data_IF_139073204271
#
_entry.id   IF_139073204271
#
_cell.length_a   1.000
_cell.length_b   1.000
_cell.length_c   1.000
_cell.angle_alpha   90.00
_cell.angle_beta   90.00
_cell.angle_gamma   90.00
#
_symmetry.space_group_name_H-M   'P 1'
#
loop_
_entity.id
_entity.type
_entity.pdbx_description
1 polymer ?
#
# COMPACT_ATOMS: atom_id res chain seq x y z
N UNK A 1 -9.84 -65.96 -18.78
CA UNK A 1 -9.69 -64.96 -17.84
C UNK A 1 -8.67 -63.89 -18.06
N UNK A 2 -9.71 -62.99 -18.05
CA UNK A 2 -9.64 -61.57 -18.58
C UNK A 2 -9.98 -60.62 -17.04
N UNK A 3 -8.90 -59.88 -16.13
CA UNK A 3 -9.41 -59.40 -14.96
C UNK A 3 -9.57 -57.91 -15.38
N UNK A 4 -10.88 -57.55 -15.11
CA UNK A 4 -11.63 -56.47 -15.41
C UNK A 4 -10.94 -54.88 -14.29
N UNK A 5 -10.19 -54.39 -15.11
CA UNK A 5 -9.42 -53.20 -13.96
C UNK A 5 -10.44 -52.43 -13.83
N UNK A 6 -10.43 -51.96 -11.99
CA UNK A 6 -11.18 -51.25 -11.40
C UNK A 6 -11.54 -49.97 -11.51
N UNK A 7 -12.41 -48.93 -11.46
CA UNK A 7 -12.24 -47.67 -12.10
C UNK A 7 -12.21 -46.21 -10.94
N UNK A 8 -11.66 -47.24 -9.68
CA UNK A 8 -11.58 -46.22 -8.53
C UNK A 8 -10.68 -45.48 -8.47
N UNK A 9 -9.57 -45.46 -9.29
CA UNK A 9 -8.35 -44.71 -9.36
C UNK A 9 -8.59 -43.02 -9.57
N UNK A 10 -9.61 -42.59 -10.38
CA UNK A 10 -9.87 -41.60 -10.56
C UNK A 10 -10.77 -40.09 -9.94
N UNK A 11 -11.57 -41.16 -8.83
CA UNK A 11 -12.12 -40.36 -7.55
C UNK A 11 -10.92 -39.94 -6.39
N UNK A 12 -10.25 -40.85 -6.14
CA UNK A 12 -9.06 -40.28 -5.19
C UNK A 12 -8.15 -39.98 -5.48
N UNK A 13 -7.93 -39.89 -6.75
CA UNK A 13 -6.95 -38.36 -7.51
C UNK A 13 -7.64 -37.35 -6.80
N UNK A 14 -8.76 -37.17 -7.99
CA UNK A 14 -9.75 -35.91 -7.35
C UNK A 14 -10.03 -35.61 -6.20
N UNK A 15 -10.69 -36.42 -5.09
CA UNK A 15 -10.10 -35.78 -3.91
C UNK A 15 -8.74 -35.62 -3.27
N UNK A 16 -8.11 -36.56 -3.63
CA UNK A 16 -6.42 -35.49 -3.25
C UNK A 16 -6.37 -34.55 -3.57
N UNK A 17 -6.47 -34.29 -5.04
CA UNK A 17 -6.73 -32.40 -5.83
C UNK A 17 -6.90 -31.74 -4.66
N UNK A 18 -8.93 -32.38 -4.49
CA UNK A 18 -8.99 -31.22 -3.59
C UNK A 18 -8.53 -30.85 -2.31
N UNK A 19 -8.06 -31.95 -1.75
CA UNK A 19 -7.38 -31.86 -0.33
C UNK A 19 -6.33 -31.05 -0.46
N UNK A 20 -5.32 -30.80 -1.04
CA UNK A 20 -4.71 -30.12 -1.46
C UNK A 20 -4.69 -28.76 -2.17
N UNK A 21 -5.67 -28.66 -2.89
CA UNK A 21 -6.56 -27.16 -2.98
C UNK A 21 -6.74 -26.34 -1.09
N UNK A 22 -6.88 -27.06 -0.55
CA UNK A 22 -7.58 -27.20 0.93
C UNK A 22 -6.18 -26.49 1.86
N UNK A 23 -5.19 -26.96 1.47
CA UNK A 23 -4.00 -26.85 2.22
C UNK A 23 -2.88 -25.62 1.91
N UNK A 24 -3.72 -24.83 0.87
CA UNK A 24 -2.74 -23.35 0.65
C UNK A 24 -3.22 -22.99 1.68
N UNK A 25 -2.34 -21.98 2.59
CA UNK A 25 -2.88 -21.13 3.58
C UNK A 25 -3.70 -20.38 3.10
N UNK A 26 -4.47 -19.97 3.42
CA UNK A 26 -5.57 -18.94 3.46
C UNK A 26 -4.23 -17.82 3.66
N UNK A 27 -4.08 -16.99 2.63
CA UNK A 27 -3.16 -15.66 2.44
C UNK A 27 -3.90 -14.80 3.32
N UNK A 28 -3.79 -15.05 5.09
CA UNK A 28 -4.56 -14.07 6.30
C UNK A 28 -4.54 -13.15 5.42
N UNK A 29 -5.99 -12.19 4.88
CA UNK A 29 -6.59 -11.14 4.46
C UNK A 29 -6.60 -9.79 5.71
N UNK A 30 -4.70 -9.52 5.68
CA UNK A 30 -4.30 -8.53 6.67
C UNK A 30 -5.81 -7.21 6.20
N UNK A 31 -5.79 -6.48 7.65
CA UNK A 31 -6.06 -5.04 7.85
C UNK A 31 -5.84 -4.32 7.75
N UNK A 32 -5.32 -3.01 6.81
CA UNK A 32 -4.65 -1.87 6.62
C UNK A 32 -4.92 -0.62 6.92
N UNK A 33 -5.06 0.03 7.78
CA UNK A 33 -5.73 1.95 7.55
C UNK A 33 -4.58 2.31 7.37
N UNK A 34 -4.94 3.04 5.75
CA UNK A 34 -3.91 3.94 5.36
C UNK A 34 -4.11 5.90 5.28
N UNK A 35 -3.20 6.27 5.62
CA UNK A 35 -3.84 7.86 5.89
C UNK A 35 -2.35 8.66 4.98
N UNK A 36 -3.15 9.43 3.90
CA UNK A 36 -1.99 10.25 3.78
C UNK A 36 -2.53 11.85 3.14
N UNK A 37 -1.47 12.34 3.93
CA UNK A 37 -1.77 14.00 3.87
C UNK A 37 -0.88 14.81 3.56
N UNK A 38 -1.37 16.43 3.18
CA UNK A 38 -0.50 17.67 3.31
C UNK A 38 -1.04 18.80 3.46
N UNK A 39 -0.41 19.64 4.13
CA UNK A 39 -0.78 21.10 4.78
C UNK A 39 0.94 22.01 4.43
N UNK A 40 0.31 22.97 3.91
CA UNK A 40 0.89 24.08 4.22
C UNK A 40 1.20 24.85 5.34
N UNK A 41 2.05 24.71 5.66
CA UNK A 41 2.95 26.18 6.68
C UNK A 41 3.44 27.13 5.63
N UNK A 42 2.95 28.49 6.52
CA UNK A 42 3.17 29.93 6.42
C UNK A 42 4.50 30.23 7.09
N UNK A 43 5.26 29.58 7.81
CA UNK A 43 6.59 30.02 8.31
C UNK A 43 7.38 29.00 8.93
N UNK A 44 8.16 28.54 8.21
CA UNK A 44 8.50 28.71 7.09
C UNK A 44 7.53 28.20 5.64
N UNK A 45 7.63 29.17 4.54
CA UNK A 45 6.78 28.87 3.52
C UNK A 45 7.21 27.41 2.61
N UNK A 46 6.50 26.31 3.53
CA UNK A 46 6.74 25.09 3.41
C UNK A 46 5.18 24.12 3.00
N UNK A 47 5.47 23.31 2.25
CA UNK A 47 4.39 21.87 2.63
C UNK A 47 5.09 21.39 3.13
N UNK A 48 4.25 20.46 3.94
CA UNK A 48 4.40 19.19 4.92
C UNK A 48 3.68 18.02 4.58
N UNK A 49 3.96 16.98 4.19
CA UNK A 49 3.78 15.89 3.32
C UNK A 49 4.12 14.61 3.92
N UNK A 50 3.02 13.87 4.19
CA UNK A 50 3.46 12.20 4.98
C UNK A 50 2.13 11.72 5.17
N UNK A 51 2.60 10.09 4.62
CA UNK A 51 1.77 8.67 4.55
C UNK A 51 2.07 7.80 5.64
N UNK A 52 1.41 7.37 6.35
CA UNK A 52 1.15 6.19 7.54
C UNK A 52 0.17 5.11 7.17
N UNK A 53 0.85 3.98 7.38
CA UNK A 53 -0.18 2.89 7.59
C UNK A 53 -0.50 2.18 8.75
N UNK A 54 -1.39 1.96 9.37
CA UNK A 54 -1.48 1.11 10.47
C UNK A 54 -2.08 -0.39 9.93
N UNK A 55 -1.73 -1.02 10.44
CA UNK A 55 -1.71 -2.87 10.13
C UNK A 55 -2.28 -3.53 11.47
N UNK A 56 -3.54 -4.20 11.49
CA UNK A 56 -3.36 -4.95 12.83
C UNK A 56 -3.40 -6.26 12.98
N UNK A 57 -2.55 -6.46 11.91
CA UNK A 57 -1.57 -8.13 12.41
C UNK A 57 -0.42 -7.44 12.15
N UNK A 58 0.56 -8.72 12.65
CA UNK A 58 1.97 -8.65 12.42
C UNK A 58 2.55 -9.08 11.33
N UNK A 59 3.11 -7.77 10.52
CA UNK A 59 3.45 -8.03 9.49
C UNK A 59 5.46 -8.60 9.40
N UNK A 60 6.00 -9.03 8.40
CA UNK A 60 7.22 -9.21 8.16
C UNK A 60 8.18 -7.95 8.18
N UNK A 61 7.45 -7.27 7.21
CA UNK A 61 8.27 -5.89 6.86
C UNK A 61 6.68 -4.84 6.07
N UNK A 62 7.01 -3.80 6.48
CA UNK A 62 6.02 -2.64 5.79
C UNK A 62 7.20 -1.69 4.87
N UNK A 63 7.10 -1.56 3.94
CA UNK A 63 7.84 -0.16 3.13
C UNK A 63 6.77 0.36 3.13
N UNK A 64 7.07 1.63 3.23
CA UNK A 64 5.87 2.90 2.74
C UNK A 64 6.40 4.41 2.11
N UNK A 65 6.32 5.02 1.64
CA UNK A 65 6.85 6.22 0.62
C UNK A 65 5.39 7.68 0.62
N UNK A 66 6.01 8.16 1.22
CA UNK A 66 5.00 9.74 0.89
C UNK A 66 5.64 10.29 -0.89
N UNK A 67 4.09 10.89 -1.30
CA UNK A 67 4.43 11.34 -2.79
C UNK A 67 3.86 12.60 -2.62
N UNK A 68 4.45 13.84 -2.92
CA UNK A 68 3.80 15.07 -2.86
C UNK A 68 3.23 15.36 -4.81
N UNK A 69 2.14 15.52 -5.04
CA UNK A 69 2.13 15.77 -6.51
C UNK A 69 1.66 17.70 -5.97
N UNK A 70 1.38 17.83 -7.42
CA UNK A 70 1.16 19.67 -7.57
C UNK A 70 0.42 19.72 -8.30
N UNK A 71 -0.77 20.84 -8.59
CA UNK A 71 -1.54 21.28 -9.41
C UNK A 71 -2.41 22.29 -9.73
N UNK A 72 -1.44 22.94 -10.59
CA UNK A 72 -1.49 24.45 -10.56
C UNK A 72 -2.88 24.96 -10.30
N UNK A 73 -3.69 24.85 -10.95
CA UNK A 73 -5.18 24.69 -11.10
C UNK A 73 -6.17 23.51 -11.12
N UNK A 74 -7.25 23.91 -10.77
CA UNK A 74 -8.92 22.76 -11.30
C UNK A 74 -8.94 22.19 -12.66
N UNK A 75 -8.33 22.72 -13.54
CA UNK A 75 -8.91 22.50 -14.73
C UNK A 75 -6.74 21.56 -15.49
N UNK A 76 -5.89 21.67 -14.63
CA UNK A 76 -4.53 21.60 -15.25
C UNK A 76 -4.24 19.49 -14.47
N UNK A 77 -3.44 18.71 -15.61
CA UNK A 77 -3.18 17.86 -14.80
C UNK A 77 -2.35 17.59 -13.62
N UNK A 78 -2.40 16.75 -12.98
CA UNK A 78 -1.85 16.65 -11.72
C UNK A 78 0.60 16.14 -12.25
N UNK A 79 0.88 17.02 -11.75
CA UNK A 79 2.25 16.32 -11.89
C UNK A 79 3.30 15.70 -10.53
N UNK A 80 3.95 15.17 -10.45
CA UNK A 80 4.31 14.48 -9.25
C UNK A 80 6.07 15.33 -9.14
N UNK A 81 5.78 15.83 -7.81
CA UNK A 81 6.90 16.95 -7.44
C UNK A 81 8.05 16.33 -6.78
N UNK A 82 7.97 15.19 -5.79
CA UNK A 82 8.61 14.89 -4.71
C UNK A 82 8.28 13.35 -4.36
N UNK A 83 9.42 12.87 -3.46
CA UNK A 83 8.61 11.62 -2.95
C UNK A 83 10.01 11.46 -1.67
N UNK A 84 9.34 11.21 -0.48
CA UNK A 84 10.23 10.91 0.71
C UNK A 84 11.31 9.53 -0.09
N UNK A 85 12.45 9.34 0.35
CA UNK A 85 12.93 8.22 1.03
C UNK A 85 11.82 6.79 1.11
N UNK A 86 11.77 5.54 0.19
CA UNK A 86 10.92 4.34 1.19
C UNK A 86 11.67 3.85 2.39
N UNK A 87 10.85 4.20 3.41
CA UNK A 87 10.62 3.92 4.74
C UNK A 87 10.72 2.28 4.69
N UNK A 88 11.27 1.29 5.88
CA UNK A 88 11.01 0.37 5.78
C UNK A 88 11.08 -0.11 7.28
N UNK A 89 9.78 -0.60 8.04
CA UNK A 89 9.70 -0.96 9.30
C UNK A 89 9.64 -2.65 9.30
N UNK A 90 9.72 -2.93 10.83
CA UNK A 90 9.52 -4.67 11.07
C UNK A 90 9.01 -4.24 11.92
N UNK A 91 7.62 -5.20 11.87
CA UNK A 91 6.70 -5.72 13.42
C UNK A 91 6.46 -4.29 14.08
N UNK A 92 5.51 -3.20 13.59
CA UNK A 92 5.27 -1.82 14.06
C UNK A 92 3.59 -1.77 13.33
N UNK A 93 2.76 -1.21 14.48
CA UNK A 93 1.32 -1.30 14.24
C UNK A 93 1.39 0.34 13.06
N UNK A 94 2.21 1.27 13.75
CA UNK A 94 2.14 2.46 13.37
C UNK A 94 3.44 2.75 12.31
N UNK A 95 2.82 2.48 10.83
CA UNK A 95 4.59 2.94 9.54
C UNK A 95 4.49 4.17 9.10
N UNK A 96 5.04 5.01 9.09
CA UNK A 96 5.04 6.09 8.41
C UNK A 96 6.23 7.13 7.94
N UNK A 97 6.01 7.40 6.53
CA UNK A 97 7.25 8.52 5.40
C UNK A 97 6.77 9.92 5.62
N UNK A 98 7.64 10.38 5.88
CA UNK A 98 7.20 12.21 6.40
C UNK A 98 8.24 13.04 5.56
N UNK A 99 7.77 13.92 4.56
CA UNK A 99 8.66 14.88 4.17
C UNK A 99 8.58 16.12 3.98
N UNK A 100 9.19 17.16 3.45
CA UNK A 100 8.70 18.61 3.45
C UNK A 100 9.25 18.80 2.46
N UNK A 101 8.56 20.04 1.80
CA UNK A 101 8.76 20.62 0.31
C UNK A 101 8.73 22.43 0.69
N UNK A 102 10.09 22.92 0.23
CA UNK A 102 10.43 24.82 0.50
C UNK A 102 9.74 25.08 -0.70
N UNK A 103 9.34 26.25 -0.73
CA UNK A 103 9.01 27.25 -1.37
C UNK A 103 8.36 26.58 -2.54
N UNK A 104 7.37 26.41 -2.35
CA UNK A 104 6.07 25.81 -3.21
C UNK A 104 5.09 27.20 -3.92
N UNK A 105 5.22 26.96 -5.04
CA UNK A 105 4.26 27.66 -5.72
C UNK A 105 3.28 27.26 -5.92
N UNK A 106 2.06 28.71 -5.72
CA UNK A 106 0.83 28.88 -5.73
C UNK A 106 -0.07 28.13 -6.92
N UNK A 107 -0.85 27.31 -6.36
CA UNK A 107 -1.91 26.34 -6.53
C UNK A 107 -2.28 25.22 -5.69
N UNK A 108 -2.44 23.58 -6.35
CA UNK A 108 -2.98 22.83 -5.31
C UNK A 108 -1.81 21.99 -4.64
N UNK A 109 -1.63 21.38 -3.49
CA UNK A 109 -0.71 19.93 -3.34
C UNK A 109 -1.74 18.68 -2.71
N UNK A 110 -1.06 17.76 -2.94
CA UNK A 110 -1.65 16.30 -2.19
C UNK A 110 -0.38 15.43 -1.92
N UNK A 111 -0.64 14.73 -1.11
CA UNK A 111 -0.11 13.53 -0.78
C UNK A 111 -0.75 12.51 -1.14
N UNK A 112 -0.01 11.28 -1.86
CA UNK A 112 -0.20 10.04 -2.28
C UNK A 112 1.11 9.15 -1.82
N UNK A 113 0.32 8.27 -0.98
CA UNK A 113 1.23 7.38 -0.35
C UNK A 113 1.15 5.72 -0.87
N UNK A 114 2.15 5.05 -1.09
CA UNK A 114 2.62 3.90 -1.46
C UNK A 114 2.96 2.91 -0.29
N UNK A 115 2.25 1.84 0.02
CA UNK A 115 2.66 1.03 0.82
C UNK A 115 2.63 0.32 0.12
N UNK A 116 4.20 -1.14 0.63
CA UNK A 116 3.87 -2.55 0.43
C UNK A 116 4.43 -3.36 1.34
N UNK A 117 3.00 -4.54 1.67
CA UNK A 117 3.43 -5.20 2.84
C UNK A 117 3.79 -6.85 2.73
N UNK A 118 4.57 -7.17 3.44
CA UNK A 118 5.24 -8.63 3.21
C UNK A 118 4.88 -9.23 4.45
N UNK A 119 4.36 -10.59 4.47
CA UNK A 119 3.93 -11.32 5.33
C UNK A 119 4.32 -12.81 4.39
N UNK A 120 4.80 -13.49 5.48
CA UNK A 120 5.65 -15.00 4.79
C UNK A 120 5.75 -14.76 3.38
N UNK A 121 7.01 -13.82 3.01
CA UNK A 121 7.51 -13.62 1.80
C UNK A 121 6.31 -13.41 0.54
N UNK A 122 4.84 -13.43 1.09
CA UNK A 122 4.06 -12.66 0.13
C UNK A 122 3.90 -11.03 0.13
N UNK A 123 3.89 -10.45 -1.23
CA UNK A 123 3.87 -8.78 -1.14
C UNK A 123 2.87 -8.70 -1.94
N UNK A 124 2.34 -7.84 -0.95
CA UNK A 124 1.37 -7.02 -1.22
C UNK A 124 1.26 -5.51 -1.03
N UNK A 125 1.02 -4.60 -2.77
CA UNK A 125 1.33 -3.60 -2.87
C UNK A 125 -0.50 -2.76 -2.87
N UNK A 126 -0.33 -1.10 -1.90
CA UNK A 126 -1.55 -0.76 -2.69
C UNK A 126 -0.58 1.12 -3.19
N UNK A 127 -1.32 2.03 -3.61
CA UNK A 127 -1.35 3.54 -3.54
C UNK A 127 -2.79 3.86 -3.08
N UNK A 128 -2.52 4.72 -2.50
CA UNK A 128 -3.80 5.33 -1.37
C UNK A 128 -3.12 6.67 -1.49
N UNK A 129 -4.78 7.49 -1.33
CA UNK A 129 -5.04 9.02 -1.30
C UNK A 129 -5.53 9.10 -0.23
N UNK A 130 -5.33 10.35 0.22
CA UNK A 130 -6.85 11.13 0.72
C UNK A 130 -7.09 12.46 0.07
N UNK A 131 -8.24 12.51 0.54
CA UNK A 131 -9.55 13.20 -0.45
C UNK A 131 -9.03 14.59 -0.23
N UNK A 132 -8.52 15.40 -1.47
CA UNK A 132 -8.58 16.85 -1.94
C UNK A 132 -7.33 17.23 -1.92
N UNK A 133 -6.96 18.29 -2.21
CA UNK A 133 -5.74 18.86 -2.69
C UNK A 133 -5.65 20.03 -1.01
N UNK A 134 -4.37 20.41 -1.13
CA UNK A 134 -4.09 21.72 0.20
C UNK A 134 -3.94 22.74 -0.89
N UNK A 135 -5.12 23.44 -0.50
CA UNK A 135 -4.93 24.61 -1.20
C UNK A 135 -3.55 25.70 -1.33
N UNK A 136 -2.61 26.03 -1.65
CA UNK A 136 -1.81 27.28 -0.97
C UNK A 136 -2.57 28.68 -1.06
N UNK A 137 -2.09 29.11 0.33
CA UNK A 137 -2.82 30.67 0.78
C UNK A 137 -1.14 31.61 0.82
#
# INVERSE_FOLDING_TARGET
MTQKRKPYIRPVLMALLLAALVAVPAVSAYSASDYATSYKETVPTRIQYYAETDVTEVMDEIYIQANLWYRPNSGSSSNHVVSTPMEHYYNVDDAGAYGTYSNPASGDYQSRGYRALVENGVVSKSWFDQNGWTPLQ
#
